data_IF_806756892924
#
_entry.id   IF_806756892924
#
_cell.length_a   1.000
_cell.length_b   1.000
_cell.length_c   1.000
_cell.angle_alpha   90.00
_cell.angle_beta   90.00
_cell.angle_gamma   90.00
#
_symmetry.space_group_name_H-M   'P 1'
#
loop_
_entity.id
_entity.type
_entity.pdbx_description
1 polymer ?
#
# COMPACT_ATOMS: atom_id res chain seq x y z
N UNK A 1 4.69 9.43 14.50
CA UNK A 1 3.11 8.46 13.96
C UNK A 1 3.92 7.09 14.22
N UNK A 2 3.24 6.39 15.01
CA UNK A 2 3.20 4.90 14.99
C UNK A 2 1.73 4.02 14.49
N UNK A 3 1.66 3.96 13.71
CA UNK A 3 0.86 3.48 12.88
C UNK A 3 0.00 2.14 13.34
N UNK A 4 -1.21 2.04 13.46
CA UNK A 4 -1.33 1.69 14.80
C UNK A 4 -1.94 -0.29 14.21
N UNK A 5 -1.43 -1.33 14.45
CA UNK A 5 -1.70 -2.90 14.02
C UNK A 5 -3.00 -3.42 13.67
N UNK A 6 -3.36 -2.85 12.44
CA UNK A 6 -4.64 -3.77 11.90
C UNK A 6 -4.39 -4.22 10.95
N UNK A 7 -3.60 -5.40 10.92
CA UNK A 7 -4.03 -6.50 9.64
C UNK A 7 -5.93 -6.44 9.09
N UNK A 8 -5.80 -6.10 7.79
CA UNK A 8 -7.31 -5.84 7.68
C UNK A 8 -7.38 -7.08 6.64
N UNK A 9 -8.68 -7.59 6.99
CA UNK A 9 -9.43 -8.53 6.51
C UNK A 9 -9.16 -8.24 4.45
N UNK A 10 -9.10 -9.48 3.86
CA UNK A 10 -8.59 -9.46 2.46
C UNK A 10 -9.72 -8.39 1.70
N UNK A 11 -10.74 -8.60 2.08
CA UNK A 11 -12.16 -7.55 1.23
C UNK A 11 -11.86 -5.92 2.13
N UNK A 12 -11.45 -5.81 3.05
CA UNK A 12 -11.19 -4.33 3.43
C UNK A 12 -9.94 -3.84 2.91
N UNK A 13 -9.19 -4.46 2.82
CA UNK A 13 -8.05 -4.29 2.38
C UNK A 13 -7.88 -3.86 0.57
N UNK A 14 -8.64 -4.96 -0.01
CA UNK A 14 -9.04 -4.41 -1.44
C UNK A 14 -9.72 -3.11 -1.17
N UNK A 15 -11.15 -2.80 -0.54
CA UNK A 15 -11.42 -2.02 -0.58
C UNK A 15 -10.73 -0.52 -0.39
N UNK A 16 -10.48 -0.52 0.79
CA UNK A 16 -9.23 0.41 0.69
C UNK A 16 -7.85 0.58 -0.54
N UNK A 17 -7.53 0.03 -0.71
CA UNK A 17 -6.49 -0.05 -2.50
C UNK A 17 -7.48 0.85 -3.18
N UNK A 18 -8.48 0.19 -3.45
CA UNK A 18 -9.45 0.35 -4.32
C UNK A 18 -9.91 2.43 -4.28
N UNK A 19 -10.19 2.43 -3.19
CA UNK A 19 -10.61 3.78 -3.11
C UNK A 19 -9.27 5.07 -3.07
N UNK A 20 -8.08 4.33 -2.25
CA UNK A 20 -7.28 5.15 -2.32
C UNK A 20 -6.15 5.52 -3.77
N UNK A 21 -6.30 4.59 -4.79
CA UNK A 21 -5.43 4.33 -6.29
C UNK A 21 -6.67 5.68 -7.09
N UNK A 22 -8.51 4.79 -6.91
CA UNK A 22 -8.62 6.00 -7.34
C UNK A 22 -8.51 7.48 -7.32
N UNK A 23 -8.16 7.53 -5.80
CA UNK A 23 -8.71 9.13 -5.17
C UNK A 23 -7.07 9.63 -6.14
N UNK A 24 -6.04 8.82 -6.12
CA UNK A 24 -4.32 9.41 -6.46
C UNK A 24 -4.90 9.33 -7.95
N UNK A 25 -5.51 8.27 -8.51
CA UNK A 25 -5.28 9.06 -10.24
C UNK A 25 -6.63 9.75 -10.42
N UNK A 26 -7.38 10.32 -9.92
CA UNK A 26 -8.33 11.74 -10.18
C UNK A 26 -7.37 12.94 -10.06
N UNK A 27 -6.08 13.11 -9.17
CA UNK A 27 -5.39 14.18 -8.81
C UNK A 27 -4.08 13.71 -10.24
N UNK A 28 -4.20 13.22 -10.92
CA UNK A 28 -3.54 12.63 -11.84
C UNK A 28 -2.19 11.71 -11.63
N UNK A 29 -1.91 10.80 -10.28
CA UNK A 29 -1.06 10.39 -9.83
C UNK A 29 -0.87 8.75 -10.72
N UNK A 30 0.63 8.25 -11.01
CA UNK A 30 0.22 6.91 -11.34
C UNK A 30 0.12 5.90 -10.39
N UNK A 31 -0.96 5.48 -10.07
CA UNK A 31 -0.83 3.73 -9.91
C UNK A 31 -0.67 2.64 -10.23
N UNK A 32 0.32 2.01 -10.11
CA UNK A 32 0.70 0.65 -11.04
C UNK A 32 0.22 -0.48 -10.20
N UNK A 33 -0.28 -1.61 -10.59
CA UNK A 33 0.19 -2.70 -10.05
C UNK A 33 0.33 -3.44 -9.31
N UNK A 34 2.05 -2.69 -8.94
CA UNK A 34 2.50 -3.00 -8.06
C UNK A 34 2.73 -2.48 -6.70
N UNK A 35 2.44 -1.34 -7.21
CA UNK A 35 1.96 -0.16 -5.89
C UNK A 35 0.98 -0.77 -4.99
N UNK A 36 -0.07 -0.93 -6.31
CA UNK A 36 -1.20 -1.82 -5.11
C UNK A 36 -0.81 -2.97 -4.52
N UNK A 37 -0.29 -3.95 -5.14
CA UNK A 37 0.14 -5.57 -4.71
C UNK A 37 1.26 -5.18 -3.21
N UNK A 38 2.11 -3.96 -3.71
CA UNK A 38 2.98 -3.78 -2.26
C UNK A 38 2.11 -3.31 -1.17
N UNK A 39 1.15 -2.52 -1.35
CA UNK A 39 0.50 -1.97 -0.54
C UNK A 39 -0.35 -2.85 0.53
N UNK A 40 -1.29 -3.64 -0.47
CA UNK A 40 -1.96 -5.15 -0.34
C UNK A 40 -1.01 -5.53 0.97
N UNK A 41 -0.06 -6.33 0.09
CA UNK A 41 1.02 -7.12 0.95
C UNK A 41 1.10 -6.42 2.77
N UNK A 42 1.39 -5.37 2.98
CA UNK A 42 1.13 -4.39 3.86
C UNK A 42 0.50 -4.52 5.08
N UNK A 43 -1.00 -4.32 4.63
CA UNK A 43 -2.17 -4.13 4.56
C UNK A 43 -3.08 -5.64 5.75
N UNK A 44 -2.08 -6.55 4.85
CA UNK A 44 -2.80 -7.81 5.39
C UNK A 44 -1.74 -8.46 6.24
N UNK A 45 -0.48 -7.64 6.68
CA UNK A 45 0.62 -8.14 7.44
C UNK A 45 1.40 -9.26 6.72
N UNK A 46 1.16 -9.38 5.64
CA UNK A 46 2.32 -10.32 4.48
C UNK A 46 4.01 -10.20 4.63
N UNK A 47 3.73 -8.25 4.90
CA UNK A 47 5.37 -7.65 5.29
C UNK A 47 5.25 -6.95 6.10
N UNK A 48 6.23 -6.64 6.66
CA UNK A 48 6.18 -5.74 7.91
C UNK A 48 6.24 -4.40 7.55
N UNK A 49 5.96 -3.53 8.25
CA UNK A 49 6.26 -1.83 8.32
C UNK A 49 7.79 -1.21 7.31
N UNK A 50 8.34 -1.42 8.02
CA UNK A 50 9.86 -1.43 7.44
C UNK A 50 10.17 -2.36 6.51
N UNK A 51 9.51 -3.77 6.05
CA UNK A 51 10.04 -4.38 4.80
C UNK A 51 9.12 -3.10 3.39
N UNK A 52 8.33 -2.71 4.22
CA UNK A 52 6.73 -1.94 3.44
C UNK A 52 8.33 -0.61 2.75
N UNK A 53 8.68 -0.49 4.20
CA UNK A 53 9.19 0.91 3.56
C UNK A 53 11.13 0.71 2.83
N UNK A 54 11.31 -0.31 3.46
CA UNK A 54 12.55 -0.89 2.67
C UNK A 54 12.24 -0.62 0.87
N UNK A 55 11.29 -1.93 0.21
CA UNK A 55 10.68 -1.80 -1.02
C UNK A 55 10.50 -0.44 -1.94
N UNK A 56 9.73 0.45 -0.74
CA UNK A 56 9.26 1.73 -1.30
C UNK A 56 10.58 2.35 -1.84
N UNK A 57 11.53 2.62 -0.86
CA UNK A 57 13.03 3.11 -0.99
C UNK A 57 13.81 2.66 -2.40
N UNK A 58 13.38 1.47 -2.34
CA UNK A 58 14.07 0.57 -3.43
C UNK A 58 13.45 0.65 -5.11
N UNK A 59 11.96 1.07 -4.86
CA UNK A 59 11.43 1.88 -6.09
C UNK A 59 11.85 3.21 -6.22
N UNK A 60 12.06 3.90 -5.49
CA UNK A 60 11.82 5.45 -5.72
C UNK A 60 13.60 5.58 -5.47
N UNK A 61 14.53 5.14 -5.26
CA UNK A 61 15.95 4.85 -5.88
C UNK A 61 16.24 5.74 -4.80
N UNK A 62 16.14 5.93 -3.84
CA UNK A 62 16.13 6.71 -2.61
C UNK A 62 17.21 6.19 -0.95
#
# INVERSE_FOLDING_TARGET
>A
MKLNKKVLSHERAQKAIRYASHSLKVEGFNVTKEDEALVYKALVGNITEEQFHQEVKRIVNV
#
